data_IF_018108249579
#
_entry.id   IF_018108249579
#
_cell.length_a   1.000
_cell.length_b   1.000
_cell.length_c   1.000
_cell.angle_alpha   90.00
_cell.angle_beta   90.00
_cell.angle_gamma   90.00
#
_symmetry.space_group_name_H-M   'P 1'
#
loop_
_entity.id
_entity.type
_entity.pdbx_description
1 polymer ?
#
# COMPACT_ATOMS: atom_id res chain seq x y z
N UNK A 1 14.75 7.82 -33.83
CA UNK A 1 14.96 8.52 -34.68
C UNK A 1 14.45 10.14 -34.75
N UNK A 2 13.33 10.50 -34.50
CA UNK A 2 12.59 11.84 -34.72
C UNK A 2 13.46 12.46 -33.83
N UNK A 3 13.85 12.31 -32.61
CA UNK A 3 14.62 13.16 -31.82
C UNK A 3 15.79 13.58 -31.73
N UNK A 4 16.37 12.68 -32.46
CA UNK A 4 17.75 13.05 -32.70
C UNK A 4 17.86 14.35 -34.07
N UNK A 5 16.82 14.22 -34.71
CA UNK A 5 16.71 15.34 -35.45
C UNK A 5 16.32 16.79 -35.07
N UNK A 6 15.31 16.45 -33.94
CA UNK A 6 15.20 17.70 -33.53
C UNK A 6 16.07 18.37 -32.08
N UNK A 7 17.20 17.62 -31.97
CA UNK A 7 17.94 17.62 -31.35
C UNK A 7 18.71 18.62 -31.96
N UNK A 8 19.40 18.17 -33.31
CA UNK A 8 20.21 19.03 -34.15
C UNK A 8 19.99 20.65 -34.25
N UNK A 9 18.57 20.89 -34.40
CA UNK A 9 17.96 21.64 -34.85
C UNK A 9 18.10 22.69 -33.98
N UNK A 10 17.71 22.27 -32.49
CA UNK A 10 18.15 23.28 -30.96
C UNK A 10 19.36 23.83 -30.68
N UNK A 11 20.31 22.80 -31.08
CA UNK A 11 21.76 22.97 -31.02
C UNK A 11 22.36 23.97 -31.69
N UNK A 12 21.57 24.09 -33.10
CA UNK A 12 22.24 24.79 -33.81
C UNK A 12 21.69 26.16 -34.10
N UNK A 13 20.80 26.36 -33.12
CA UNK A 13 19.99 27.70 -32.40
C UNK A 13 20.76 28.36 -31.10
N UNK A 14 21.96 27.39 -30.95
CA UNK A 14 22.78 27.78 -29.53
C UNK A 14 21.97 27.02 -28.30
N UNK A 15 20.83 26.52 -28.51
CA UNK A 15 20.31 25.51 -26.91
C UNK A 15 21.09 23.96 -26.92
N UNK A 16 21.07 24.39 -25.40
CA UNK A 16 21.51 22.94 -24.74
C UNK A 16 20.30 21.94 -24.86
N UNK A 17 20.13 20.90 -24.74
CA UNK A 17 19.56 19.56 -25.36
C UNK A 17 19.82 18.88 -24.21
N UNK A 18 18.89 18.69 -23.30
CA UNK A 18 18.69 16.61 -22.77
C UNK A 18 18.06 16.03 -22.78
N UNK A 19 18.09 14.32 -22.90
CA UNK A 19 17.41 13.09 -22.80
C UNK A 19 17.26 12.55 -21.33
N UNK A 20 16.36 12.08 -20.96
CA UNK A 20 16.30 11.26 -19.79
C UNK A 20 15.60 10.01 -20.37
N UNK A 21 16.28 8.74 -19.93
CA UNK A 21 15.82 7.48 -20.15
C UNK A 21 15.48 6.99 -19.31
N UNK A 22 15.16 5.53 -18.86
CA UNK A 22 14.58 5.18 -18.09
C UNK A 22 16.13 4.28 -17.66
N UNK A 23 17.15 4.45 -17.84
CA UNK A 23 18.29 3.37 -17.29
C UNK A 23 19.13 4.85 -17.15
N UNK A 24 19.20 6.32 -17.27
CA UNK A 24 19.86 7.26 -16.89
C UNK A 24 19.75 7.18 -14.96
N UNK A 25 21.16 7.36 -14.90
CA UNK A 25 21.85 7.65 -13.57
C UNK A 25 20.65 8.78 -12.47
N UNK A 26 20.97 9.49 -11.40
CA UNK A 26 20.88 10.61 -11.08
C UNK A 26 21.26 11.66 -11.34
N UNK A 27 23.22 11.60 -11.85
CA UNK A 27 23.82 12.91 -12.22
C UNK A 27 23.61 12.74 -13.66
N UNK A 28 23.05 11.84 -14.39
CA UNK A 28 22.43 12.13 -15.66
C UNK A 28 21.45 13.06 -16.17
N UNK A 29 20.42 12.86 -14.84
CA UNK A 29 19.32 13.29 -14.88
C UNK A 29 19.70 14.62 -14.52
N UNK A 30 19.95 15.00 -13.37
CA UNK A 30 20.59 16.28 -12.76
C UNK A 30 20.75 16.97 -14.37
N UNK A 31 22.10 16.57 -14.78
CA UNK A 31 22.33 17.29 -16.05
C UNK A 31 21.54 17.70 -17.21
N UNK A 32 20.79 16.62 -17.73
CA UNK A 32 19.74 16.73 -18.38
C UNK A 32 18.75 17.57 -18.38
N UNK A 33 18.31 17.51 -16.84
CA UNK A 33 17.21 18.56 -16.59
C UNK A 33 17.67 19.80 -15.98
N UNK A 34 18.89 19.91 -16.13
CA UNK A 34 19.57 21.43 -15.95
C UNK A 34 19.84 22.10 -17.59
N UNK A 35 20.10 21.39 -19.44
CA UNK A 35 19.63 22.46 -20.53
C UNK A 35 18.55 23.05 -20.78
N UNK A 36 19.13 23.46 -21.63
CA UNK A 36 17.52 24.54 -21.80
C UNK A 36 16.31 23.63 -21.98
N UNK A 37 16.65 22.75 -22.82
CA UNK A 37 15.66 21.87 -23.70
C UNK A 37 15.68 20.55 -22.47
N UNK A 38 14.47 19.60 -22.23
CA UNK A 38 15.17 18.34 -21.61
C UNK A 38 13.75 17.29 -22.52
N UNK A 39 14.24 16.30 -23.22
CA UNK A 39 13.48 15.60 -23.94
C UNK A 39 13.23 14.03 -22.60
N UNK A 40 12.03 14.15 -22.54
CA UNK A 40 11.96 12.56 -21.36
C UNK A 40 10.24 12.31 -21.04
N UNK A 41 10.08 10.83 -21.16
CA UNK A 41 8.72 10.93 -21.31
C UNK A 41 7.96 10.87 -20.08
N UNK A 42 6.64 11.28 -20.45
CA UNK A 42 5.56 11.26 -19.40
C UNK A 42 5.85 10.66 -17.89
N UNK A 43 6.45 9.27 -18.12
CA UNK A 43 6.26 8.39 -16.82
C UNK A 43 7.28 8.75 -16.03
N UNK A 44 8.76 8.80 -16.69
CA UNK A 44 10.04 9.02 -16.10
C UNK A 44 9.75 10.46 -15.36
N UNK A 45 9.15 11.53 -16.00
CA UNK A 45 9.64 12.72 -15.51
C UNK A 45 8.60 12.80 -14.39
N UNK A 46 6.95 12.34 -14.36
CA UNK A 46 6.87 11.96 -13.50
C UNK A 46 7.13 11.24 -12.03
N UNK A 47 7.81 10.13 -12.37
CA UNK A 47 8.41 9.40 -11.69
C UNK A 47 9.63 10.21 -10.86
N UNK A 48 10.21 11.12 -11.58
CA UNK A 48 11.46 12.02 -10.90
C UNK A 48 10.54 12.92 -10.50
N UNK A 49 9.04 13.46 -10.03
CA UNK A 49 8.83 14.65 -9.25
C UNK A 49 8.19 13.70 -8.16
N UNK A 50 7.89 12.94 -8.00
CA UNK A 50 7.71 11.58 -7.00
C UNK A 50 9.09 11.42 -6.01
N UNK A 51 10.20 11.49 -7.09
CA UNK A 51 11.28 10.99 -6.14
C UNK A 51 12.03 12.22 -5.73
N UNK A 52 11.64 13.47 -6.01
CA UNK A 52 12.11 14.50 -5.36
C UNK A 52 11.32 15.15 -4.58
N UNK A 53 10.09 14.64 -4.34
CA UNK A 53 9.29 14.61 -3.39
C UNK A 53 9.58 14.17 -2.00
N UNK A 54 9.75 12.96 -2.17
CA UNK A 54 10.73 12.35 -1.20
C UNK A 54 12.16 11.97 -0.99
N UNK A 55 12.90 13.13 -1.72
CA UNK A 55 14.32 13.33 -1.04
C UNK A 55 14.36 14.58 0.75
N UNK A 56 15.51 13.56 1.07
CA UNK A 56 15.71 14.44 2.48
C UNK A 56 16.53 15.48 2.06
N UNK A 57 17.62 15.53 1.13
CA UNK A 57 18.62 16.19 0.72
C UNK A 57 18.59 16.55 -0.35
N UNK A 58 18.66 18.38 -0.42
CA UNK A 58 18.53 19.20 -1.45
C UNK A 58 19.15 18.78 -3.06
N UNK A 59 20.41 18.45 -2.51
CA UNK A 59 21.67 17.91 -3.99
C UNK A 59 20.97 16.46 -4.47
N UNK A 60 20.55 15.59 -3.61
CA UNK A 60 19.55 14.50 -4.50
C UNK A 60 18.01 15.18 -5.36
N UNK A 61 17.63 16.53 -5.24
CA UNK A 61 16.90 16.80 -6.59
C UNK A 61 17.60 16.69 -7.87
N UNK A 62 16.63 15.93 -8.79
CA UNK A 62 16.76 16.07 -10.44
C UNK A 62 16.06 17.43 -11.20
N UNK A 63 14.71 17.50 -10.88
CA UNK A 63 14.20 18.54 -11.30
C UNK A 63 14.19 20.05 -11.44
N UNK A 64 14.11 20.67 -12.30
CA UNK A 64 14.07 22.20 -12.33
C UNK A 64 12.86 22.70 -12.01
N UNK A 65 12.83 24.02 -11.89
CA UNK A 65 11.44 24.50 -11.53
C UNK A 65 10.60 24.75 -13.08
N UNK A 66 9.48 23.93 -12.26
CA UNK A 66 8.04 23.18 -13.67
C UNK A 66 7.61 24.87 -14.07
N UNK A 67 8.45 25.42 -15.05
CA UNK A 67 7.82 26.61 -16.08
C UNK A 67 7.11 26.46 -16.96
N UNK A 68 7.61 25.61 -17.91
CA UNK A 68 6.81 25.31 -19.13
C UNK A 68 7.14 23.78 -19.75
N UNK A 69 6.31 23.38 -20.16
CA UNK A 69 6.24 21.68 -21.18
C UNK A 69 5.34 21.89 -21.94
N UNK A 70 5.62 20.88 -23.10
CA UNK A 70 5.12 20.40 -24.19
C UNK A 70 4.91 19.12 -23.86
N UNK A 71 3.41 18.45 -24.25
CA UNK A 71 2.78 17.16 -24.11
C UNK A 71 2.73 17.17 -25.31
N UNK A 72 3.60 15.69 -26.10
CA UNK A 72 2.71 15.30 -27.08
C UNK A 72 1.79 14.03 -26.92
N UNK A 73 1.41 13.52 -27.87
CA UNK A 73 -0.01 12.80 -27.65
C UNK A 73 -0.93 13.21 -26.47
N UNK A 74 -1.10 14.40 -26.22
CA UNK A 74 -1.77 15.27 -25.35
C UNK A 74 -3.10 14.50 -24.82
N UNK A 75 -4.10 14.10 -25.50
CA UNK A 75 -5.27 13.35 -25.44
C UNK A 75 -4.98 12.42 -24.52
N UNK A 76 -4.49 11.57 -25.18
CA UNK A 76 -3.76 10.06 -24.04
C UNK A 76 -3.14 10.41 -23.51
N UNK A 77 -2.39 11.86 -22.67
CA UNK A 77 -1.99 11.75 -21.39
C UNK A 77 -2.78 12.69 -20.70
N UNK A 78 -3.64 13.51 -20.87
CA UNK A 78 -4.22 14.25 -19.99
C UNK A 78 -5.79 13.96 -19.88
N UNK A 79 -5.86 12.88 -21.09
CA UNK A 79 -7.62 12.26 -21.42
C UNK A 79 -7.84 11.04 -20.55
N UNK A 80 -7.28 10.46 -21.59
CA UNK A 80 -7.55 8.61 -21.35
C UNK A 80 -6.32 7.89 -19.98
N UNK A 81 -5.50 8.90 -20.01
CA UNK A 81 -4.73 8.50 -18.78
C UNK A 81 -4.81 9.15 -17.66
N UNK A 82 -5.57 10.45 -17.83
CA UNK A 82 -5.64 11.65 -16.72
C UNK A 82 -5.58 11.16 -15.10
N UNK A 83 -6.21 10.18 -14.84
CA UNK A 83 -6.70 9.61 -14.04
C UNK A 83 -5.37 8.39 -13.26
N UNK A 84 -4.52 7.70 -14.14
CA UNK A 84 -4.32 6.82 -13.54
C UNK A 84 -2.99 7.52 -12.99
N UNK A 85 -2.99 6.80 -11.64
CA UNK A 85 -1.92 7.14 -10.83
C UNK A 85 -0.51 7.11 -10.96
N UNK A 86 0.88 7.29 -11.04
CA UNK A 86 1.70 7.15 -10.88
C UNK A 86 2.15 6.79 -9.14
N UNK A 87 2.56 5.87 -9.05
CA UNK A 87 2.89 5.09 -7.62
C UNK A 87 4.39 4.78 -7.18
N UNK A 88 5.12 5.16 -6.19
CA UNK A 88 6.10 4.48 -5.85
C UNK A 88 5.78 4.05 -4.30
N UNK A 89 5.87 2.71 -4.46
CA UNK A 89 5.27 2.12 -3.03
C UNK A 89 7.15 1.27 -2.43
N UNK A 90 7.08 1.00 -1.44
CA UNK A 90 8.23 0.91 -0.16
C UNK A 90 7.69 -0.66 0.23
N UNK A 91 8.25 -1.47 0.64
CA UNK A 91 8.32 -2.50 1.92
C UNK A 91 8.05 -1.65 2.88
N UNK A 92 7.04 -2.23 3.68
CA UNK A 92 6.89 -1.73 5.88
C UNK A 92 8.32 -2.60 6.11
N UNK A 93 8.82 -1.77 6.90
CA UNK A 93 9.78 -2.18 7.66
C UNK A 93 9.58 -3.08 8.76
N UNK A 94 8.02 -3.52 8.93
CA UNK A 94 7.73 -4.03 10.38
C UNK A 94 8.49 -5.67 9.71
N UNK A 95 8.18 -6.64 10.68
CA UNK A 95 9.23 -8.04 11.42
C UNK A 95 7.87 -8.58 10.73
N UNK A 96 8.33 -9.53 9.83
CA UNK A 96 7.16 -10.51 9.66
C UNK A 96 7.30 -11.76 10.55
N UNK A 97 7.97 -11.98 11.22
CA UNK A 97 8.31 -12.82 12.16
C UNK A 97 6.96 -12.63 13.54
N UNK A 98 6.64 -11.67 13.61
CA UNK A 98 5.59 -11.23 14.51
C UNK A 98 4.37 -11.44 14.37
N UNK A 99 4.12 -12.00 12.76
CA UNK A 99 2.56 -12.52 12.62
C UNK A 99 3.15 -14.13 12.55
N UNK A 100 4.04 -14.91 12.76
CA UNK A 100 4.29 -15.99 12.83
C UNK A 100 4.11 -16.29 14.56
N UNK A 101 4.60 -15.57 15.16
CA UNK A 101 4.45 -15.78 16.61
C UNK A 101 3.03 -15.66 17.03
N UNK A 102 2.21 -14.58 16.62
CA UNK A 102 1.29 -14.60 16.63
C UNK A 102 -0.02 -15.13 16.04
N UNK A 103 0.57 -16.29 15.43
CA UNK A 103 -0.78 -17.75 14.81
C UNK A 103 -0.14 -18.83 15.97
N UNK A 104 1.06 -18.79 16.47
CA UNK A 104 1.20 -19.70 17.40
C UNK A 104 0.77 -19.71 18.47
N UNK A 105 0.47 -18.44 18.78
CA UNK A 105 -0.47 -18.03 19.97
C UNK A 105 -1.83 -18.14 19.59
N UNK A 106 -2.43 -17.55 18.58
CA UNK A 106 -4.13 -17.67 17.94
C UNK A 106 -4.05 -18.91 18.12
N UNK A 107 -3.16 -20.29 18.09
CA UNK A 107 -3.55 -21.95 18.17
C UNK A 107 -3.72 -22.53 19.31
N UNK A 108 -3.37 -21.83 20.72
CA UNK A 108 -3.09 -22.58 21.69
C UNK A 108 -4.39 -21.65 22.39
N UNK A 109 -4.71 -20.27 22.06
CA UNK A 109 -5.89 -19.47 22.96
C UNK A 109 -7.15 -20.50 22.72
N UNK A 110 -7.80 -20.63 23.57
CA UNK A 110 -9.40 -20.96 23.59
C UNK A 110 -10.53 -20.50 23.14
N UNK A 111 -11.07 -20.42 22.43
CA UNK A 111 -12.31 -19.63 21.64
C UNK A 111 -13.53 -20.18 22.87
N UNK A 112 -13.91 -18.65 23.81
CA UNK A 112 -14.95 -19.22 24.55
C UNK A 112 -16.53 -18.57 23.83
N UNK A 113 -17.66 -18.88 24.38
CA UNK A 113 -18.54 -18.64 23.89
C UNK A 113 -19.65 -17.51 24.90
N UNK A 114 -20.30 -16.53 24.33
CA UNK A 114 -21.14 -15.84 24.88
C UNK A 114 -22.50 -16.71 25.43
N UNK A 115 -21.98 -16.63 27.13
CA UNK A 115 -23.07 -16.97 27.86
C UNK A 115 -24.41 -15.54 28.11
N UNK A 116 -25.36 -15.90 27.39
CA UNK A 116 -26.05 -15.08 27.49
C UNK A 116 -26.27 -13.80 26.49
N UNK A 117 -27.38 -13.23 25.85
CA UNK A 117 -27.94 -12.33 25.53
C UNK A 117 -28.32 -11.02 26.82
N UNK A 118 -27.61 -10.41 26.78
CA UNK A 118 -27.58 -9.37 27.49
C UNK A 118 -29.10 -9.24 27.75
N UNK A 119 -29.66 -8.72 28.19
CA UNK A 119 -31.29 -8.16 28.82
C UNK A 119 -30.88 -7.11 28.94
N UNK A 120 -31.90 -5.95 28.23
CA UNK A 120 -31.56 -4.26 29.55
C UNK A 120 -31.38 -4.36 30.73
N UNK A 121 -31.89 -5.23 31.12
CA UNK A 121 -32.13 -5.24 32.53
C UNK A 121 -30.39 -5.22 33.26
N UNK A 122 -29.90 -6.34 32.85
CA UNK A 122 -28.26 -7.01 33.21
C UNK A 122 -27.45 -6.21 32.32
N UNK A 123 -27.44 -5.28 31.18
CA UNK A 123 -26.61 -4.23 31.24
C UNK A 123 -26.81 -2.73 32.35
N UNK A 124 -27.96 -2.74 32.78
CA UNK A 124 -28.09 -1.84 34.04
C UNK A 124 -27.20 -1.74 35.27
N UNK A 125 -27.39 -3.37 35.71
CA UNK A 125 -26.97 -3.88 37.12
C UNK A 125 -25.54 -3.99 37.30
N UNK A 126 -24.59 -3.99 35.79
CA UNK A 126 -23.10 -3.79 35.68
C UNK A 126 -22.98 -5.58 36.41
N UNK A 127 -23.40 -6.31 36.31
CA UNK A 127 -23.19 -7.73 36.74
C UNK A 127 -22.15 -7.83 35.18
N UNK A 128 -21.08 -8.75 35.76
CA UNK A 128 -19.82 -9.17 34.98
C UNK A 128 -20.26 -10.42 34.57
N UNK A 129 -20.66 -10.35 33.52
CA UNK A 129 -20.87 -11.57 32.88
C UNK A 129 -19.62 -12.36 32.82
N UNK A 130 -19.29 -13.82 33.49
CA UNK A 130 -18.25 -14.62 33.24
C UNK A 130 -18.19 -15.58 31.96
N UNK A 131 -17.19 -14.44 31.29
CA UNK A 131 -16.33 -14.91 30.17
C UNK A 131 -15.80 -15.75 29.92
N UNK A 132 -16.47 -16.97 29.49
CA UNK A 132 -15.55 -18.54 29.40
C UNK A 132 -14.80 -18.22 28.22
N UNK A 133 -13.44 -18.94 28.35
CA UNK A 133 -12.72 -19.03 27.20
C UNK A 133 -11.28 -17.60 27.11
N UNK A 134 -10.42 -17.89 26.16
CA UNK A 134 -9.52 -16.52 25.99
C UNK A 134 -10.14 -15.50 25.38
N UNK A 135 -10.67 -16.01 24.03
CA UNK A 135 -11.52 -14.98 23.85
C UNK A 135 -12.81 -15.44 22.95
N UNK A 136 -13.50 -13.93 22.27
CA UNK A 136 -14.86 -14.07 22.16
C UNK A 136 -14.74 -13.80 20.93
N UNK A 137 -15.72 -14.23 19.60
CA UNK A 137 -16.02 -14.32 17.80
C UNK A 137 -17.59 -13.35 17.98
N UNK A 138 -17.46 -12.26 17.32
CA UNK A 138 -18.92 -11.96 16.92
C UNK A 138 -18.44 -12.07 15.47
N UNK A 139 -19.51 -12.96 15.26
CA UNK A 139 -19.02 -13.31 14.03
C UNK A 139 -20.22 -12.11 13.15
N UNK A 140 -21.42 -11.55 13.69
CA UNK A 140 -22.38 -10.46 12.58
C UNK A 140 -21.14 -9.07 12.36
N UNK A 141 -20.63 -8.36 13.35
CA UNK A 141 -19.89 -7.64 13.72
C UNK A 141 -18.28 -7.82 13.22
N UNK A 142 -18.14 -9.27 12.50
CA UNK A 142 -16.22 -9.60 12.32
C UNK A 142 -15.71 -9.34 13.27
N UNK A 143 -16.01 -9.52 14.35
CA UNK A 143 -14.62 -8.96 15.49
C UNK A 143 -14.45 -9.95 16.45
N UNK A 144 -13.49 -10.07 16.85
CA UNK A 144 -12.82 -10.83 18.04
C UNK A 144 -11.95 -9.90 19.31
N UNK A 145 -12.29 -10.33 20.29
CA UNK A 145 -12.59 -9.90 21.62
C UNK A 145 -11.50 -10.61 22.55
N UNK A 146 -10.20 -10.44 23.21
CA UNK A 146 -9.93 -10.87 23.53
C UNK A 146 -10.60 -10.89 25.49
N UNK A 147 -10.54 -12.08 26.16
CA UNK A 147 -10.53 -11.73 27.60
C UNK A 147 -10.13 -11.81 28.77
N UNK A 148 -9.82 -11.43 30.04
CA UNK A 148 -9.04 -10.87 30.48
C UNK A 148 -8.03 -12.06 30.79
N UNK A 149 -8.46 -13.27 30.66
CA UNK A 149 -7.75 -14.55 30.68
C UNK A 149 -6.95 -14.37 29.46
N UNK A 150 -7.94 -14.62 28.04
CA UNK A 150 -6.69 -14.39 27.16
C UNK A 150 -5.58 -13.19 27.24
N UNK A 151 -6.04 -11.73 27.84
CA UNK A 151 -4.72 -10.78 27.93
C UNK A 151 -3.54 -11.20 28.55
N UNK A 152 -3.87 -11.94 29.47
CA UNK A 152 -3.06 -12.52 30.90
C UNK A 152 -2.02 -13.55 29.92
N UNK A 153 -2.68 -14.28 29.41
CA UNK A 153 -2.03 -15.60 28.53
C UNK A 153 -1.08 -14.67 27.32
N UNK A 154 -1.60 -13.53 26.56
CA UNK A 154 -0.85 -12.98 25.51
C UNK A 154 0.28 -12.32 26.17
N UNK A 155 -0.06 -11.53 27.39
CA UNK A 155 1.28 -11.12 28.44
C UNK A 155 2.38 -11.89 28.93
N UNK A 156 2.06 -12.97 29.28
CA UNK A 156 2.99 -14.47 29.47
C UNK A 156 3.81 -14.98 28.07
N UNK A 157 3.03 -14.83 27.36
CA UNK A 157 3.87 -15.70 26.08
C UNK A 157 4.86 -14.53 25.45
N UNK A 158 4.43 -12.75 25.74
CA UNK A 158 5.46 -12.32 24.98
C UNK A 158 6.22 -11.32 26.18
N UNK A 159 6.09 -12.03 27.10
CA UNK A 159 6.60 -11.34 28.68
C UNK A 159 6.58 -9.87 28.07
N UNK A 160 5.55 -9.44 28.21
CA UNK A 160 4.63 -7.93 28.42
C UNK A 160 3.94 -7.39 29.52
N UNK A 161 4.54 -6.46 30.77
CA UNK A 161 3.56 -6.21 31.80
C UNK A 161 2.09 -5.86 31.76
N UNK A 162 2.04 -5.48 30.64
CA UNK A 162 0.81 -4.71 30.25
C UNK A 162 0.23 -4.58 28.64
N UNK A 163 -0.42 -5.74 28.45
CA UNK A 163 -1.09 -5.39 27.22
C UNK A 163 -1.81 -4.23 26.88
N UNK A 164 -2.44 -3.43 27.25
CA UNK A 164 -3.08 -2.27 27.03
C UNK A 164 -1.69 -0.81 26.43
N UNK A 165 -0.63 -1.12 27.15
CA UNK A 165 0.30 -0.17 26.73
C UNK A 165 0.38 0.25 25.07
N UNK A 166 0.93 1.60 24.94
CA UNK A 166 0.70 1.99 23.79
C UNK A 166 2.29 1.22 22.84
N UNK A 167 3.19 1.15 23.86
CA UNK A 167 4.36 0.22 23.31
C UNK A 167 3.68 -0.96 22.89
N UNK A 168 2.77 -1.25 23.26
CA UNK A 168 2.38 -3.15 22.59
C UNK A 168 1.38 -3.05 21.62
N UNK A 169 1.10 -1.87 21.60
CA UNK A 169 0.07 -1.39 20.15
C UNK A 169 0.23 -2.76 18.86
N UNK A 170 1.48 -2.54 18.57
CA UNK A 170 1.75 -3.79 17.61
C UNK A 170 1.35 -4.80 17.89
N UNK A 171 1.85 -6.21 18.53
CA UNK A 171 1.75 -6.31 19.76
C UNK A 171 -0.41 -7.13 19.37
N UNK A 172 -0.90 -6.28 19.94
CA UNK A 172 -2.38 -6.24 20.11
C UNK A 172 -2.98 -6.24 18.54
N UNK A 173 -2.74 -5.44 18.16
CA UNK A 173 -3.06 -5.61 16.48
C UNK A 173 -2.60 -7.04 16.09
N UNK A 174 -1.42 -7.04 15.95
CA UNK A 174 -1.09 -9.02 14.95
C UNK A 174 -1.95 -9.82 16.18
N UNK A 175 -2.23 -9.82 17.35
CA UNK A 175 -2.74 -10.87 17.92
C UNK A 175 -4.46 -10.85 17.46
N UNK A 176 -4.60 -9.84 17.04
CA UNK A 176 -6.35 -9.37 17.03
C UNK A 176 -6.19 -10.14 15.67
N UNK A 177 -5.23 -9.60 14.49
CA UNK A 177 -5.12 -10.17 13.28
C UNK A 177 -5.17 -11.76 13.17
N UNK A 178 -4.79 -12.43 14.08
CA UNK A 178 -3.99 -13.76 13.94
C UNK A 178 -5.72 -14.36 14.39
N UNK A 179 -6.14 -14.13 15.09
CA UNK A 179 -7.29 -14.39 16.15
C UNK A 179 -8.41 -14.50 14.42
N UNK A 180 -8.51 -13.13 14.17
CA UNK A 180 -9.82 -12.80 13.00
C UNK A 180 -9.07 -14.02 12.28
N UNK A 181 -7.89 -13.85 11.51
CA UNK A 181 -7.38 -15.15 10.49
C UNK A 181 -8.30 -16.03 10.69
N UNK A 182 -8.29 -16.89 11.82
CA UNK A 182 -8.27 -18.21 12.24
C UNK A 182 -9.81 -18.60 12.32
N UNK A 183 -10.59 -17.64 13.02
CA UNK A 183 -11.96 -17.61 13.26
C UNK A 183 -13.08 -16.70 12.60
N UNK A 184 -12.62 -16.25 11.22
CA UNK A 184 -13.20 -15.51 10.54
C UNK A 184 -13.46 -15.51 9.18
N UNK A 185 -12.15 -15.96 8.88
CA UNK A 185 -11.42 -16.30 7.10
C UNK A 185 -11.12 -18.17 7.25
N UNK A 186 -12.27 -17.96 6.21
CA UNK A 186 -11.67 -19.34 5.55
C UNK A 186 -10.98 -20.06 4.21
N UNK A 187 -10.53 -20.95 4.62
CA UNK A 187 -10.00 -21.82 3.23
C UNK A 187 -11.27 -21.91 2.46
N UNK A 188 -10.94 -21.87 0.78
CA UNK A 188 -11.99 -22.17 0.10
C UNK A 188 -13.04 -21.55 0.13
N UNK A 189 -13.46 -20.27 0.91
CA UNK A 189 -14.22 -19.18 0.86
C UNK A 189 -14.02 -18.26 0.72
N UNK A 190 -12.87 -18.19 1.44
CA UNK A 190 -12.58 -16.15 1.58
C UNK A 190 -11.36 -16.24 0.44
N UNK A 191 -10.58 -17.64 0.70
CA UNK A 191 -9.24 -17.78 -0.07
C UNK A 191 -8.52 -18.62 -0.58
N UNK A 192 -8.01 -19.18 -1.28
CA UNK A 192 -7.51 -19.90 -1.65
C UNK A 192 -5.86 -20.17 -1.38
N UNK A 193 -5.37 -21.01 -1.17
CA UNK A 193 -3.90 -21.14 -1.52
C UNK A 193 -3.37 -22.00 -2.74
N UNK A 194 -2.36 -21.57 -3.57
CA UNK A 194 -2.09 -22.08 -4.78
C UNK A 194 -0.65 -21.11 -4.55
N UNK A 195 0.20 -22.53 -5.25
CA UNK A 195 1.47 -21.85 -5.95
C UNK A 195 2.39 -21.47 -4.59
N UNK A 196 2.17 -21.30 -2.98
CA UNK A 196 2.36 -21.17 -2.17
C UNK A 196 2.11 -19.80 -1.70
N UNK A 197 1.12 -19.34 -2.37
CA UNK A 197 0.52 -17.83 -2.17
C UNK A 197 -0.88 -18.15 -1.88
N UNK A 198 -1.19 -16.99 -0.82
CA UNK A 198 -2.50 -17.23 -0.90
C UNK A 198 -3.55 -15.98 -1.74
N UNK A 199 -4.08 -16.00 -2.28
CA UNK A 199 -5.42 -15.54 -2.84
C UNK A 199 -6.58 -15.59 -2.89
N UNK A 200 -7.21 -13.81 -2.68
CA UNK A 200 -8.11 -13.74 -2.34
C UNK A 200 -9.54 -14.43 -3.15
N UNK A 201 -10.52 -14.69 -2.53
CA UNK A 201 -11.80 -14.98 -3.65
C UNK A 201 -12.97 -14.31 -3.21
N UNK A 202 -13.62 -13.48 -4.25
CA UNK A 202 -14.45 -12.59 -4.28
C UNK A 202 -15.73 -13.49 -3.63
N UNK A 203 -16.57 -12.61 -2.70
CA UNK A 203 -17.93 -13.40 -1.83
C UNK A 203 -18.96 -13.69 -3.03
N UNK A 204 -19.13 -12.61 -4.01
CA UNK A 204 -20.15 -12.76 -4.36
C UNK A 204 -20.38 -13.40 -5.88
N UNK A 205 -19.03 -13.46 -6.68
CA UNK A 205 -18.48 -14.56 -7.82
C UNK A 205 -17.71 -15.26 -7.98
N UNK A 206 -17.17 -15.93 -6.07
CA UNK A 206 -16.16 -17.02 -6.66
C UNK A 206 -15.33 -16.72 -7.21
N UNK A 207 -14.93 -15.52 -7.67
CA UNK A 207 -13.68 -15.54 -8.57
C UNK A 207 -12.45 -15.41 -7.73
N UNK A 208 -11.04 -15.92 -7.84
CA UNK A 208 -9.95 -15.56 -7.79
C UNK A 208 -9.34 -13.99 -7.79
N UNK A 209 -9.03 -13.38 -7.40
CA UNK A 209 -8.77 -12.37 -7.27
C UNK A 209 -7.66 -11.58 -7.68
N UNK A 210 -6.25 -12.11 -8.70
CA UNK A 210 -5.08 -12.06 -9.07
C UNK A 210 -4.51 -10.41 -8.51
N UNK A 211 -3.41 -10.48 -7.18
CA UNK A 211 -2.33 -9.40 -7.17
C UNK A 211 -3.40 -8.26 -6.15
N UNK A 212 -4.86 -8.81 -5.51
CA UNK A 212 -5.39 -7.95 -5.06
C UNK A 212 -5.32 -8.94 -2.85
N UNK A 213 -4.59 -7.96 -2.43
CA UNK A 213 -4.46 -8.43 -1.01
C UNK A 213 -5.59 -7.78 0.05
N UNK A 214 -5.77 -8.48 1.04
CA UNK A 214 -6.54 -7.50 2.22
C UNK A 214 -5.53 -6.56 3.16
N UNK A 215 -5.86 -5.70 3.38
CA UNK A 215 -5.54 -4.48 4.22
C UNK A 215 -4.71 -4.85 5.35
N UNK A 216 -4.16 -3.96 6.34
CA UNK A 216 -3.76 -3.77 8.18
C UNK A 216 -3.52 -5.14 7.99
N UNK A 217 -2.44 -5.65 7.33
CA UNK A 217 -2.11 -6.76 8.43
C UNK A 217 -2.32 -8.21 7.99
N UNK A 218 -3.75 -8.35 7.83
CA UNK A 218 -4.46 -9.10 7.63
C UNK A 218 -4.48 -10.31 7.20
N UNK A 219 -3.87 -9.95 5.60
CA UNK A 219 -3.23 -10.94 4.72
C UNK A 219 -1.82 -11.91 4.94
N UNK A 220 -1.02 -10.96 5.58
CA UNK A 220 -0.27 -11.63 6.71
C UNK A 220 -0.12 -12.35 7.13
N UNK A 221 -0.90 -12.54 8.19
CA UNK A 221 -1.58 -13.11 9.38
C UNK A 221 -2.44 -14.30 8.62
N UNK A 222 -3.00 -14.17 7.48
CA UNK A 222 -3.66 -15.30 6.56
C UNK A 222 -2.23 -16.24 6.07
N UNK A 223 -1.30 -15.50 5.54
CA UNK A 223 -0.08 -15.95 5.07
C UNK A 223 0.53 -16.75 6.42
N UNK A 224 0.17 -16.25 7.47
CA UNK A 224 1.33 -17.39 8.39
C UNK A 224 0.27 -18.71 8.85
N UNK A 225 -1.14 -18.46 9.26
CA UNK A 225 -2.09 -19.60 9.66
C UNK A 225 -1.56 -20.36 8.23
N UNK A 226 -1.62 -20.24 7.10
CA UNK A 226 -1.54 -21.33 6.37
C UNK A 226 -0.15 -22.00 5.99
N UNK A 227 0.80 -21.16 6.72
CA UNK A 227 2.25 -21.66 6.67
C UNK A 227 2.88 -21.25 5.12
N UNK A 228 2.32 -20.17 4.29
CA UNK A 228 3.10 -19.86 3.45
C UNK A 228 3.96 -18.82 3.73
N UNK A 229 5.07 -18.06 2.62
CA UNK A 229 6.01 -17.31 3.09
C UNK A 229 5.00 -15.75 2.85
N UNK A 230 5.25 -15.42 4.52
CA UNK A 230 4.65 -14.07 5.16
C UNK A 230 5.55 -12.70 4.07
N UNK A 231 4.55 -12.47 3.19
CA UNK A 231 5.19 -11.11 2.68
C UNK A 231 4.78 -10.22 2.70
N UNK A 232 6.14 -9.17 3.00
CA UNK A 232 6.01 -7.62 3.58
C UNK A 232 4.99 -6.79 3.12
N UNK A 233 4.22 -6.51 4.17
CA UNK A 233 3.35 -5.61 3.17
C UNK A 233 4.04 -3.86 2.42
N UNK A 234 3.39 -4.04 1.57
CA UNK A 234 3.88 -2.87 0.38
C UNK A 234 2.74 -1.61 0.39
N UNK A 235 3.56 -0.55 1.13
CA UNK A 235 2.94 0.21 1.73
C UNK A 235 3.55 1.63 0.49
N UNK A 236 1.94 2.50 0.57
CA UNK A 236 1.97 3.73 -1.08
C UNK A 236 2.87 4.59 -0.44
N UNK A 237 4.37 4.91 -0.65
CA UNK A 237 4.85 6.50 -0.43
C UNK A 237 4.88 7.29 -0.78
N UNK A 238 4.71 7.55 -2.10
CA UNK A 238 3.91 8.54 -3.15
C UNK A 238 3.02 7.94 -3.89
N UNK A 239 2.46 8.88 -4.63
CA UNK A 239 1.22 8.93 -5.72
C UNK A 239 0.87 10.26 -5.94
N UNK A 240 0.78 10.06 -7.81
CA UNK A 240 0.07 11.58 -8.12
C UNK A 240 -0.26 11.34 -9.95
N UNK A 241 -1.38 11.80 -10.27
CA UNK A 241 -2.10 11.90 -11.22
C UNK A 241 -1.44 12.62 -12.28
N UNK A 242 -0.88 12.29 -13.86
CA UNK A 242 -0.97 12.98 -14.61
C UNK A 242 -1.29 14.23 -14.88
N UNK A 243 -2.45 14.03 -14.76
CA UNK A 243 -3.49 15.57 -14.89
C UNK A 243 -3.17 16.40 -13.65
N UNK A 244 -3.03 15.81 -12.55
CA UNK A 244 -2.39 16.68 -11.05
C UNK A 244 -0.69 16.99 -10.91
N UNK A 245 -0.04 16.06 -11.94
CA UNK A 245 1.50 16.05 -11.95
C UNK A 245 1.75 17.75 -12.69
N UNK A 246 1.34 17.49 -14.29
CA UNK A 246 1.18 18.80 -15.38
C UNK A 246 0.35 19.92 -15.35
N UNK A 247 -0.30 19.85 -14.17
CA UNK A 247 -1.32 20.98 -13.55
C UNK A 247 -0.42 22.22 -12.71
N UNK A 248 0.96 21.33 -12.25
CA UNK A 248 2.04 22.25 -11.63
C UNK A 248 2.84 22.84 -12.36
N UNK A 249 2.94 23.19 -13.78
CA UNK A 249 3.62 23.76 -14.77
C UNK A 249 3.08 25.04 -14.82
N UNK A 250 3.86 26.37 -15.07
CA UNK A 250 3.03 27.89 -14.79
C UNK A 250 2.70 28.09 -16.46
N UNK A 251 2.93 27.23 -17.65
CA UNK A 251 2.56 27.26 -18.63
C UNK A 251 2.82 25.79 -19.25
N UNK A 252 2.04 25.72 -19.94
CA UNK A 252 1.60 23.90 -20.76
C UNK A 252 1.13 24.60 -21.93
N UNK A 253 1.62 23.47 -23.34
CA UNK A 253 1.02 23.09 -24.26
C UNK A 253 1.03 21.99 -24.44
N UNK A 254 -0.08 21.30 -25.49
CA UNK A 254 -0.45 19.98 -26.11
C UNK A 254 -0.45 20.22 -27.49
N UNK A 255 0.06 18.82 -28.04
CA UNK A 255 0.11 18.51 -29.14
C UNK A 255 -0.92 17.33 -29.44
N UNK A 256 -1.45 16.74 -30.84
CA UNK A 256 -2.15 15.82 -31.20
C UNK A 256 -2.45 15.73 -32.11
N UNK A 257 -2.59 14.37 -32.83
CA UNK A 257 -2.58 14.05 -34.23
C UNK A 257 -4.30 13.80 -34.20
N UNK A 258 -4.76 13.78 -33.33
CA UNK A 258 -6.28 13.16 -33.48
C UNK A 258 -7.10 14.47 -32.99
N UNK A 259 -6.69 15.98 -32.57
CA UNK A 259 -7.65 16.69 -32.19
C UNK A 259 -8.96 17.18 -32.87
N UNK A 260 -8.88 16.69 -34.36
CA UNK A 260 -10.03 17.08 -35.18
C UNK A 260 -11.41 15.87 -34.96
N UNK A 261 -10.81 14.67 -34.35
CA UNK A 261 -11.86 13.98 -33.93
C UNK A 261 -12.69 13.48 -32.90
N UNK A 262 -11.70 14.28 -31.78
CA UNK A 262 -12.24 14.46 -30.33
C UNK A 262 -13.06 15.60 -29.70
#
# INVERSE_FOLDING_TARGET
>A
LGDVYKRQIHEFLGLKVGVVLHDSTREERQAAYACDITYVTNNELGFDYLRDNMAIYKNELVLRNLKYCIIDEVDSVLIDEARTPLIISGQSGKSTKLYELCDILARQLQRGEYKGERTKMQAIMNEEVEEDGDFIVNEKDKVVNLTEQGIHKVEQFFHIDNYADPENLEIQHNVTLALRAHNLMFRDKDYVVKDDEVLIVDEFTGRIMPGRRYSDGLHQAIEAKEHVKVKRESKTLATITFQNFFNKYAKKSGMTGTALTE
#
